data_IF_453257054983
#
_entry.id   IF_453257054983
#
_cell.length_a   1.000
_cell.length_b   1.000
_cell.length_c   1.000
_cell.angle_alpha   90.00
_cell.angle_beta   90.00
_cell.angle_gamma   90.00
#
_symmetry.space_group_name_H-M   'P 1'
#
loop_
_entity.id
_entity.type
_entity.pdbx_description
1 polymer ?
#
# COMPACT_ATOMS: atom_id res chain seq x y z
N UNK A 1 14.09 -12.08 14.29
CA UNK A 1 13.80 -11.05 13.58
C UNK A 1 14.58 -9.87 13.86
N UNK A 2 15.67 -9.45 12.91
CA UNK A 2 16.67 -8.51 12.98
C UNK A 2 16.35 -6.95 13.21
N UNK A 3 16.73 -6.66 14.16
CA UNK A 3 16.58 -5.29 14.68
C UNK A 3 17.24 -3.95 14.14
N UNK A 4 16.90 -2.83 13.52
CA UNK A 4 17.90 -2.09 13.14
C UNK A 4 17.43 -0.78 13.81
N UNK A 5 18.77 0.06 13.55
CA UNK A 5 18.22 1.60 14.35
C UNK A 5 18.67 2.45 12.86
N UNK A 6 17.78 3.05 12.52
CA UNK A 6 17.61 3.68 11.15
C UNK A 6 17.29 5.61 11.81
N UNK A 7 17.62 6.26 10.95
CA UNK A 7 17.42 7.81 11.09
C UNK A 7 15.83 8.36 9.89
N UNK A 8 15.29 9.07 10.88
CA UNK A 8 14.55 9.72 9.84
C UNK A 8 15.18 11.00 8.69
N UNK A 9 15.20 10.51 7.47
CA UNK A 9 16.17 11.52 7.03
C UNK A 9 14.65 12.52 6.67
N UNK A 10 13.05 12.43 6.04
CA UNK A 10 12.28 12.85 5.90
C UNK A 10 10.65 12.72 6.50
N UNK A 11 10.26 13.70 6.61
CA UNK A 11 8.72 13.59 7.16
C UNK A 11 8.19 14.30 6.17
N UNK A 12 7.18 13.69 5.43
CA UNK A 12 6.16 14.79 4.34
C UNK A 12 4.96 14.23 4.70
N UNK A 13 4.37 15.81 4.73
CA UNK A 13 3.14 15.11 4.01
C UNK A 13 2.38 14.75 3.57
N UNK A 14 1.18 13.49 3.08
CA UNK A 14 1.01 12.34 2.26
C UNK A 14 -0.57 13.11 1.80
N UNK A 15 -1.20 13.08 3.15
CA UNK A 15 -2.88 13.32 3.41
C UNK A 15 -2.76 14.08 4.25
N UNK A 16 -4.19 14.58 4.60
CA UNK A 16 -4.75 15.14 5.55
C UNK A 16 -4.27 14.39 6.65
N UNK A 17 -4.79 13.11 7.31
CA UNK A 17 -4.22 11.89 8.06
C UNK A 17 -3.07 10.81 7.80
N UNK A 18 -1.91 11.52 6.92
CA UNK A 18 -0.71 10.46 6.74
C UNK A 18 0.34 11.76 6.34
N UNK A 19 1.39 10.96 6.71
CA UNK A 19 2.80 10.82 6.44
C UNK A 19 3.69 10.03 5.65
N UNK A 20 4.62 10.39 4.80
CA UNK A 20 6.24 10.20 4.37
C UNK A 20 6.92 9.82 4.85
N UNK A 21 7.08 8.74 5.65
CA UNK A 21 8.00 8.77 6.18
C UNK A 21 9.39 8.30 5.61
N UNK A 22 10.76 8.37 5.39
CA UNK A 22 12.12 8.22 4.95
C UNK A 22 12.83 7.86 6.40
N UNK A 23 13.39 6.84 5.91
CA UNK A 23 14.38 5.74 6.53
C UNK A 23 15.80 5.71 6.12
N UNK A 24 16.86 6.62 6.78
CA UNK A 24 18.64 6.23 5.73
C UNK A 24 18.37 4.72 6.58
N UNK A 25 18.80 4.36 5.62
CA UNK A 25 19.45 3.03 5.63
C UNK A 25 19.05 1.92 4.74
N UNK A 26 19.00 0.27 5.13
CA UNK A 26 18.50 -0.28 4.06
C UNK A 26 18.60 -1.84 4.50
N UNK A 27 17.39 -2.83 4.85
CA UNK A 27 17.85 -4.37 5.00
C UNK A 27 17.05 -4.92 4.17
N UNK A 28 17.56 -6.37 3.32
CA UNK A 28 16.66 -7.43 2.40
C UNK A 28 14.68 -7.57 2.98
N UNK A 29 14.38 -7.13 2.31
CA UNK A 29 12.68 -7.39 2.07
C UNK A 29 12.10 -7.54 0.52
N UNK A 30 11.08 -7.98 0.62
CA UNK A 30 10.10 -8.67 -0.44
C UNK A 30 9.20 -7.62 -0.75
N UNK A 31 8.92 -6.90 -1.72
CA UNK A 31 8.01 -5.80 -2.45
C UNK A 31 6.86 -6.43 -1.57
N UNK A 32 5.56 -5.40 -0.76
CA UNK A 32 4.64 -5.85 0.04
C UNK A 32 4.98 -5.87 1.62
N UNK A 33 6.16 -6.49 1.96
CA UNK A 33 6.34 -6.94 3.16
C UNK A 33 5.88 -5.48 4.24
N UNK A 34 6.29 -5.88 5.87
CA UNK A 34 6.10 -4.67 6.61
C UNK A 34 7.58 -4.79 7.40
N UNK A 35 7.34 -3.74 8.35
CA UNK A 35 8.56 -4.02 9.98
C UNK A 35 7.76 -2.63 10.78
N UNK A 36 8.10 -3.32 11.93
CA UNK A 36 7.66 -3.02 13.16
C UNK A 36 8.38 -1.82 13.51
N UNK A 37 7.74 -0.36 13.54
CA UNK A 37 8.41 0.68 13.82
C UNK A 37 7.71 1.40 15.11
N UNK A 38 9.05 2.26 15.47
CA UNK A 38 9.00 2.36 17.05
C UNK A 38 10.05 3.58 17.42
N UNK A 39 10.19 4.73 18.37
CA UNK A 39 11.20 5.44 18.81
C UNK A 39 12.37 4.50 19.29
N UNK A 40 13.66 5.35 18.78
CA UNK A 40 14.89 4.28 19.52
C UNK A 40 14.81 4.18 20.89
N UNK A 41 14.30 5.24 22.09
CA UNK A 41 13.87 5.16 23.53
C UNK A 41 12.54 4.44 24.14
N UNK A 42 11.75 3.82 23.40
CA UNK A 42 10.66 3.25 23.23
C UNK A 42 10.45 1.69 22.91
N UNK A 43 10.76 0.64 23.87
CA UNK A 43 10.03 -0.49 23.39
C UNK A 43 8.59 -1.14 22.40
N UNK A 44 7.67 -0.21 22.31
CA UNK A 44 6.13 0.34 21.93
C UNK A 44 7.16 0.28 20.34
N UNK A 45 6.32 -0.62 19.46
CA UNK A 45 6.44 -0.81 17.89
C UNK A 45 4.97 -0.88 17.54
N UNK A 46 4.93 -0.09 16.13
CA UNK A 46 3.73 -0.67 15.30
C UNK A 46 4.17 -1.16 14.11
N UNK A 47 3.51 -2.28 13.45
CA UNK A 47 3.66 -2.38 12.33
C UNK A 47 3.20 -1.49 10.96
N UNK A 48 4.08 -1.25 10.15
CA UNK A 48 3.78 -0.35 8.91
C UNK A 48 4.78 -1.24 7.56
N UNK A 49 3.35 -1.31 6.69
CA UNK A 49 3.99 -1.84 5.22
C UNK A 49 4.93 -1.02 5.13
N UNK A 50 5.70 -1.45 3.92
CA UNK A 50 7.40 -0.62 3.85
C UNK A 50 6.57 -0.63 2.15
N UNK A 51 6.77 0.60 1.55
CA UNK A 51 5.51 1.98 0.31
C UNK A 51 6.85 1.37 -0.41
N UNK A 52 8.48 1.64 -0.26
CA UNK A 52 9.51 1.90 -1.43
C UNK A 52 9.17 0.27 -2.03
N UNK A 53 9.77 0.14 -3.46
CA UNK A 53 10.30 -1.20 -3.38
C UNK A 53 11.69 -1.44 -2.99
N UNK A 54 11.68 -2.85 -3.27
CA UNK A 54 13.70 -3.34 -2.76
C UNK A 54 14.56 -2.69 -3.38
N UNK A 55 14.43 -2.43 -4.88
CA UNK A 55 15.56 -1.45 -5.86
C UNK A 55 15.16 -0.35 -5.73
N UNK A 56 13.96 0.44 -5.30
CA UNK A 56 14.04 2.01 -4.78
C UNK A 56 14.81 2.20 -3.53
N UNK A 57 14.44 0.98 -2.73
CA UNK A 57 15.85 1.42 -1.37
C UNK A 57 17.12 0.79 -1.35
N UNK A 58 17.73 0.10 -2.47
CA UNK A 58 18.96 -0.40 -2.99
C UNK A 58 19.64 1.06 -3.38
N UNK A 59 18.68 1.29 -4.56
CA UNK A 59 19.22 2.66 -5.18
C UNK A 59 19.13 4.06 -4.58
N UNK A 60 18.35 4.09 -3.70
CA UNK A 60 17.78 5.50 -3.07
C UNK A 60 18.45 5.48 -1.68
N UNK A 61 18.87 4.29 -0.78
CA UNK A 61 19.56 4.44 0.45
C UNK A 61 18.89 4.69 1.69
N UNK A 62 17.60 4.30 1.19
CA UNK A 62 15.98 4.64 2.34
C UNK A 62 15.58 3.77 1.84
N UNK A 63 14.45 3.75 3.49
CA UNK A 63 13.05 2.90 3.18
C UNK A 63 11.96 3.96 3.53
N UNK A 64 10.73 3.54 2.70
CA UNK A 64 9.88 4.60 2.94
C UNK A 64 8.25 3.84 3.52
N UNK A 65 8.03 4.65 4.46
CA UNK A 65 6.81 4.33 4.90
C UNK A 65 5.53 5.18 4.76
N UNK A 66 4.52 4.12 4.37
CA UNK A 66 2.93 5.62 4.76
C UNK A 66 2.50 5.45 6.02
N UNK A 67 2.70 6.29 6.58
CA UNK A 67 2.52 6.33 8.53
C UNK A 67 0.77 7.32 8.51
N UNK A 68 -0.47 6.40 8.68
CA UNK A 68 -0.85 6.95 9.68
C UNK A 68 -1.01 7.95 10.97
N UNK A 69 -1.47 8.89 10.91
CA UNK A 69 -1.01 10.19 12.48
C UNK A 69 -2.16 10.88 12.64
N UNK A 70 -3.46 10.11 12.65
CA UNK A 70 -4.86 11.49 12.68
C UNK A 70 -4.73 10.81 14.39
N UNK A 71 -5.44 11.65 15.16
CA UNK A 71 -5.55 11.59 16.66
C UNK A 71 -6.53 10.80 17.00
N UNK A 72 -6.56 9.21 16.83
CA UNK A 72 -7.34 8.43 17.22
C UNK A 72 -6.54 7.14 16.61
N UNK A 73 -5.42 7.49 16.09
CA UNK A 73 -4.56 5.89 15.20
C UNK A 73 -3.06 5.79 15.47
N UNK A 74 -2.94 4.33 15.27
CA UNK A 74 -1.39 3.86 16.13
C UNK A 74 -0.18 4.64 16.28
N UNK A 75 -0.11 5.73 15.58
CA UNK A 75 1.44 6.47 15.69
C UNK A 75 1.05 7.37 16.70
N UNK A 76 0.00 8.22 16.82
CA UNK A 76 -0.05 9.44 17.06
C UNK A 76 -0.83 9.29 18.74
N UNK A 77 -1.30 8.02 18.93
CA UNK A 77 -1.56 7.28 20.54
C UNK A 77 -0.22 7.27 21.06
N UNK A 78 1.00 6.78 20.66
CA UNK A 78 1.89 6.11 21.21
C UNK A 78 3.16 6.65 20.88
N UNK A 79 3.13 7.87 20.61
CA UNK A 79 4.67 8.50 20.03
C UNK A 79 4.22 9.92 19.35
N UNK A 80 5.62 10.48 19.96
CA UNK A 80 5.72 11.93 19.74
C UNK A 80 5.72 12.34 17.99
N UNK A 81 5.57 13.40 17.85
CA UNK A 81 5.49 13.56 16.32
C UNK A 81 6.64 13.45 15.41
N UNK A 82 6.76 12.86 14.13
CA UNK A 82 7.84 12.20 13.50
C UNK A 82 8.55 13.32 13.49
N UNK A 83 10.12 13.51 13.56
CA UNK A 83 10.86 14.67 13.04
C UNK A 83 12.43 14.42 12.34
N UNK A 84 12.54 14.45 11.32
CA UNK A 84 13.89 14.29 11.21
C UNK A 84 15.14 14.25 11.99
N UNK A 85 15.60 13.68 11.95
CA UNK A 85 17.49 13.17 12.46
C UNK A 85 16.61 12.49 13.90
N UNK A 86 15.66 12.05 14.11
CA UNK A 86 14.93 10.95 14.93
C UNK A 86 15.82 9.96 14.99
N UNK A 87 16.01 8.80 15.87
CA UNK A 87 16.50 7.49 15.22
C UNK A 87 14.98 6.63 15.92
N UNK A 88 14.92 5.55 14.60
CA UNK A 88 14.18 4.68 15.00
C UNK A 88 13.88 3.38 15.17
N UNK A 89 13.49 2.63 15.64
CA UNK A 89 13.87 1.11 16.01
C UNK A 89 12.83 0.58 14.91
N UNK A 90 13.59 -0.20 13.67
CA UNK A 90 13.18 -1.30 12.99
C UNK A 90 13.50 -2.57 12.91
N UNK A 91 11.98 -3.46 12.81
CA UNK A 91 11.99 -4.78 13.28
C UNK A 91 11.45 -5.15 12.19
N UNK A 92 12.52 -6.22 10.85
CA UNK A 92 11.81 -6.17 9.51
C UNK A 92 12.77 -7.56 9.36
N UNK A 93 12.36 -7.61 7.82
CA UNK A 93 10.66 -7.80 7.51
C UNK A 93 9.64 -8.38 7.93
N UNK A 94 8.43 -8.16 7.83
CA UNK A 94 7.36 -9.33 8.75
C UNK A 94 6.06 -9.35 7.26
N UNK A 95 5.61 -10.27 7.79
CA UNK A 95 4.33 -10.53 6.64
C UNK A 95 4.65 -11.70 4.87
N UNK A 96 3.98 -11.98 5.13
CA UNK A 96 4.61 -12.74 3.11
C UNK A 96 2.90 -12.37 2.31
N UNK A 97 3.01 -11.12 2.42
CA UNK A 97 1.80 -10.41 1.95
C UNK A 97 2.94 -9.87 0.59
N UNK A 98 3.06 -10.79 -0.15
CA UNK A 98 4.59 -10.32 -1.27
C UNK A 98 3.95 -10.45 -2.69
N UNK A 99 4.68 -9.48 -3.72
CA UNK A 99 4.08 -10.38 -4.97
C UNK A 99 5.05 -11.91 -5.24
N UNK A 100 4.99 -12.72 -5.96
CA UNK A 100 5.78 -13.64 -6.01
C UNK A 100 7.00 -13.41 -6.88
N UNK A 101 8.14 -14.30 -6.46
CA UNK A 101 8.82 -14.05 -7.11
C UNK A 101 9.20 -14.33 -8.75
N UNK A 102 8.22 -15.30 -8.75
CA UNK A 102 8.00 -15.86 -10.45
C UNK A 102 6.40 -16.40 -10.86
N UNK A 103 5.54 -15.23 -10.92
CA UNK A 103 4.05 -15.47 -10.85
C UNK A 103 4.10 -16.16 -12.73
N UNK A 104 3.00 -17.28 -12.33
CA UNK A 104 2.33 -17.63 -13.66
C UNK A 104 1.38 -16.76 -13.75
N UNK A 105 1.16 -15.95 -13.46
CA UNK A 105 0.08 -14.99 -13.64
C UNK A 105 0.78 -13.61 -14.37
N UNK A 106 -0.57 -13.14 -15.70
CA UNK A 106 -0.58 -12.21 -15.97
C UNK A 106 -1.16 -11.04 -16.00
N UNK A 107 -1.94 -11.47 -15.39
CA UNK A 107 -3.19 -10.06 -14.95
C UNK A 107 -3.34 -9.88 -13.26
N UNK A 108 -2.88 -8.86 -12.86
CA UNK A 108 -2.60 -8.41 -11.82
C UNK A 108 -4.12 -7.31 -11.29
N UNK A 109 -4.40 -7.25 -9.92
CA UNK A 109 -5.58 -6.96 -9.44
C UNK A 109 -5.41 -6.32 -8.22
N UNK A 110 -4.60 -5.44 -7.97
CA UNK A 110 -4.46 -4.26 -6.77
C UNK A 110 -5.72 -3.73 -6.02
N UNK A 111 -5.98 -4.30 -4.65
CA UNK A 111 -7.48 -3.33 -4.04
C UNK A 111 -7.21 -2.52 -2.75
N UNK A 112 -6.73 -1.68 -2.93
CA UNK A 112 -6.05 -0.76 -1.99
C UNK A 112 -7.26 0.09 -0.83
N UNK A 113 -7.32 -0.09 0.48
CA UNK A 113 -7.81 0.53 1.26
C UNK A 113 -7.36 1.73 2.29
N UNK A 114 -7.40 2.93 2.06
CA UNK A 114 -6.59 4.42 2.98
C UNK A 114 -4.93 3.53 2.79
N UNK A 115 -4.44 3.58 3.85
CA UNK A 115 -2.75 3.32 3.69
C UNK A 115 -2.44 2.07 3.57
N UNK A 116 -3.31 1.02 3.23
CA UNK A 116 -3.27 -0.30 2.71
C UNK A 116 -2.65 0.01 0.72
N UNK A 117 -2.62 0.84 0.37
CA UNK A 117 -1.87 1.31 -0.92
C UNK A 117 -0.75 1.19 -0.71
N UNK A 118 0.11 1.55 0.46
CA UNK A 118 1.57 0.70 1.03
C UNK A 118 2.31 -0.35 0.24
N UNK A 119 2.24 -1.25 0.84
CA UNK A 119 2.91 -2.42 0.07
C UNK A 119 2.10 -2.50 -1.49
N UNK A 120 0.65 -2.30 -1.33
CA UNK A 120 0.65 -2.85 -3.22
C UNK A 120 1.90 -1.45 -4.12
N UNK A 121 1.57 -0.06 -3.54
CA UNK A 121 2.42 0.51 -4.02
C UNK A 121 4.30 -0.34 -4.40
N UNK A 122 4.65 -0.88 -3.34
CA UNK A 122 5.90 -1.64 -3.61
C UNK A 122 5.87 -2.37 -4.15
N UNK A 123 5.08 -3.46 -4.02
CA UNK A 123 4.47 -4.23 -5.26
C UNK A 123 4.54 -3.71 -6.99
N UNK A 124 4.05 -2.89 -6.98
CA UNK A 124 3.31 -1.97 -8.56
C UNK A 124 5.39 -1.70 -8.76
N UNK A 125 5.83 -0.80 -8.26
CA UNK A 125 6.97 -0.39 -8.39
C UNK A 125 8.38 -1.82 -8.63
N UNK A 126 8.41 -2.67 -7.61
CA UNK A 126 9.20 -3.71 -7.40
C UNK A 126 8.66 -4.38 -8.90
N UNK A 127 7.47 -4.63 -9.70
CA UNK A 127 7.07 -5.59 -10.79
C UNK A 127 7.47 -4.30 -11.60
N UNK A 128 7.26 -2.98 -11.74
CA UNK A 128 8.29 -2.34 -13.07
C UNK A 128 9.41 -2.23 -12.94
N UNK A 129 10.33 -2.47 -12.13
CA UNK A 129 11.76 -2.66 -11.72
C UNK A 129 12.51 -3.66 -12.43
N UNK A 130 11.59 -4.93 -12.29
CA UNK A 130 12.27 -6.26 -12.63
C UNK A 130 11.24 -6.23 -14.12
N UNK A 131 10.90 -5.89 -14.64
CA UNK A 131 10.11 -5.58 -16.67
C UNK A 131 9.22 -6.78 -16.05
N UNK A 132 8.49 -7.13 -14.84
CA UNK A 132 7.60 -8.24 -15.10
C UNK A 132 6.10 -7.46 -15.75
N UNK A 133 6.19 -8.45 -16.97
CA UNK A 133 5.33 -8.25 -18.19
C UNK A 133 4.26 -8.93 -17.51
N UNK A 134 2.95 -8.04 -17.10
CA UNK A 134 1.51 -8.36 -17.17
C UNK A 134 0.47 -6.82 -17.50
N UNK A 135 -0.75 -7.10 -16.98
CA UNK A 135 -1.96 -6.56 -16.82
C UNK A 135 -1.91 -5.97 -15.43
N UNK A 136 -1.86 -4.93 -15.36
CA UNK A 136 -1.73 -4.07 -14.00
C UNK A 136 -3.18 -3.38 -13.56
N UNK A 137 -3.48 -3.32 -12.84
CA UNK A 137 -5.19 -2.81 -12.44
C UNK A 137 -5.15 -2.37 -10.91
N UNK A 138 -5.64 -1.29 -10.65
CA UNK A 138 -5.65 -0.63 -9.23
C UNK A 138 -6.76 -0.02 -9.04
N UNK A 139 -7.73 -0.87 -7.99
CA UNK A 139 -8.72 0.00 -7.31
C UNK A 139 -8.35 0.39 -6.05
N UNK A 140 -8.41 1.94 -5.71
CA UNK A 140 -8.06 2.72 -4.57
C UNK A 140 -9.23 2.97 -4.23
N UNK A 141 -9.67 2.53 -2.73
CA UNK A 141 -10.69 3.08 -2.15
C UNK A 141 -10.32 4.38 -0.81
N UNK A 142 -10.51 5.34 -0.52
CA UNK A 142 -10.76 6.20 -0.15
C UNK A 142 -11.38 6.85 1.12
N UNK A 143 -10.87 7.54 1.73
CA UNK A 143 -12.18 8.54 3.04
C UNK A 143 -12.84 9.42 1.70
N UNK A 144 -11.93 10.53 1.27
CA UNK A 144 -12.21 11.91 0.70
C UNK A 144 -11.49 11.43 -0.72
N UNK A 145 -11.14 12.68 -1.53
CA UNK A 145 -10.76 12.93 -2.56
C UNK A 145 -9.66 13.33 -2.32
N UNK A 146 -9.15 14.01 -0.72
CA UNK A 146 -7.87 14.31 -0.35
C UNK A 146 -6.93 13.16 0.33
N UNK A 147 -7.61 12.15 0.58
CA UNK A 147 -7.10 11.42 1.22
C UNK A 147 -6.20 9.93 0.17
N UNK A 148 -6.49 10.48 -0.85
CA UNK A 148 -5.28 9.50 -2.32
C UNK A 148 -3.82 9.84 -2.04
N UNK A 149 -3.39 8.75 -0.82
CA UNK A 149 -1.93 9.27 -1.04
C UNK A 149 -1.14 8.52 -2.72
N UNK A 150 -0.19 8.79 -3.06
CA UNK A 150 0.61 8.92 -4.22
C UNK A 150 -0.08 9.18 -5.15
N UNK A 151 -0.95 9.96 -5.23
CA UNK A 151 -1.77 9.70 -6.35
C UNK A 151 -1.29 10.61 -7.82
N UNK A 152 -0.43 11.50 -7.45
CA UNK A 152 0.40 12.36 -8.63
C UNK A 152 1.05 11.03 -9.20
N UNK A 153 1.75 9.97 -8.45
CA UNK A 153 2.69 8.85 -9.18
C UNK A 153 1.88 7.86 -9.72
N UNK A 154 0.58 7.39 -9.30
CA UNK A 154 -0.30 6.19 -10.06
C UNK A 154 -1.29 7.26 -11.17
N UNK A 155 -1.36 8.23 -10.93
CA UNK A 155 -1.84 9.13 -12.44
C UNK A 155 -0.93 9.02 -13.74
N UNK A 156 0.79 9.29 -12.98
CA UNK A 156 1.47 9.14 -13.92
C UNK A 156 1.87 7.84 -14.49
N UNK A 157 1.45 6.52 -13.85
CA UNK A 157 1.54 5.13 -14.61
C UNK A 157 0.21 4.92 -15.42
N UNK A 158 -0.95 5.85 -14.86
CA UNK A 158 -2.06 5.00 -15.74
C UNK A 158 -1.85 5.83 -17.29
N UNK A 159 -1.30 7.13 -17.06
CA UNK A 159 -0.80 8.11 -18.49
C UNK A 159 -0.03 7.09 -19.15
N UNK A 160 0.79 6.84 -18.85
CA UNK A 160 2.06 5.90 -19.99
C UNK A 160 1.23 4.10 -20.21
N UNK A 161 0.02 4.27 -19.34
CA UNK A 161 -0.65 3.26 -19.69
C UNK A 161 -0.10 1.65 -18.95
N UNK A 162 0.92 1.63 -18.26
CA UNK A 162 1.34 0.72 -16.96
C UNK A 162 0.50 0.45 -16.20
N UNK A 163 -0.69 1.06 -15.74
CA UNK A 163 -1.62 1.06 -14.85
C UNK A 163 -3.14 0.98 -14.96
N UNK A 164 -4.11 0.44 -14.70
CA UNK A 164 -5.41 0.99 -15.48
C UNK A 164 -6.08 1.44 -13.42
N UNK A 165 -6.22 2.44 -13.47
CA UNK A 165 -6.13 3.12 -12.22
C UNK A 165 -7.90 3.60 -12.08
N UNK A 166 -8.29 2.43 -11.58
CA UNK A 166 -9.91 3.02 -10.26
C UNK A 166 -10.09 3.85 -9.37
N UNK A 167 -10.38 5.11 -9.16
CA UNK A 167 -10.97 5.52 -7.70
C UNK A 167 -11.90 5.92 -7.55
N UNK A 168 -12.30 5.38 -5.84
CA UNK A 168 -13.01 5.26 -5.18
C UNK A 168 -13.44 6.33 -4.00
N UNK A 169 -14.07 6.94 -3.74
CA UNK A 169 -14.26 7.89 -2.38
C UNK A 169 -15.37 7.58 -2.01
N UNK A 170 -15.29 7.16 -0.16
CA UNK A 170 -16.19 6.84 0.26
C UNK A 170 -17.28 7.59 0.83
N UNK A 171 -16.77 9.29 0.84
CA UNK A 171 -17.25 9.88 1.92
C UNK A 171 -16.33 11.65 0.98
N UNK A 172 -17.29 12.61 0.85
CA UNK A 172 -17.23 13.79 0.46
C UNK A 172 -16.90 13.62 -0.99
N UNK A 173 -16.41 14.38 -1.67
CA UNK A 173 -16.21 15.18 -3.42
C UNK A 173 -17.24 15.95 -3.60
N UNK A 174 -16.73 17.22 -3.45
CA UNK A 174 -17.45 18.33 -4.45
C UNK A 174 -17.84 18.30 -5.82
N UNK A 175 -18.10 18.59 -6.23
CA UNK A 175 -18.12 18.75 -8.27
C UNK A 175 -17.48 18.68 -8.82
N UNK A 176 -16.45 19.18 -8.07
CA UNK A 176 -14.84 18.01 -9.28
C UNK A 176 -14.34 16.68 -8.81
N UNK A 177 -15.02 16.23 -8.23
CA UNK A 177 -14.70 15.05 -8.05
C UNK A 177 -15.00 14.06 -9.36
N UNK A 178 -14.03 13.00 -10.25
CA UNK A 178 -14.64 12.55 -11.04
C UNK A 178 -14.18 11.09 -11.26
N UNK A 179 -13.89 10.94 -9.73
CA UNK A 179 -13.73 9.02 -9.65
C UNK A 179 -14.92 8.74 -9.37
N UNK A 180 -15.18 7.55 -8.78
CA UNK A 180 -16.09 6.68 -8.43
C UNK A 180 -17.01 7.10 -6.80
N UNK A 181 -17.91 7.19 -6.68
CA UNK A 181 -18.61 7.31 -5.05
C UNK A 181 -19.34 5.78 -4.59
N UNK A 182 -18.67 5.95 -2.99
CA UNK A 182 -19.35 5.05 -2.40
C UNK A 182 -17.94 4.12 -2.05
N UNK A 183 -18.30 2.69 -0.80
CA UNK A 183 -17.92 1.43 -1.15
C UNK A 183 -17.32 0.78 -2.78
N UNK A 184 -16.54 -0.01 -2.51
CA UNK A 184 -16.33 -1.08 -2.80
C UNK A 184 -17.35 -1.99 -3.18
N UNK A 185 -17.71 -1.52 -4.97
CA UNK A 185 -18.92 -2.40 -5.28
C UNK A 185 -18.56 -3.48 -6.34
N UNK A 186 -19.54 -4.49 -6.09
CA UNK A 186 -18.74 -6.18 -7.44
C UNK A 186 -19.10 -5.74 -8.70
N UNK A 187 -19.83 -4.60 -9.17
CA UNK A 187 -20.03 -4.31 -10.24
C UNK A 187 -18.81 -2.98 -11.03
N UNK A 188 -17.42 -2.69 -10.06
CA UNK A 188 -16.23 -2.01 -10.05
C UNK A 188 -14.98 -3.45 -10.63
N UNK A 189 -15.31 -4.18 -9.39
CA UNK A 189 -14.60 -5.26 -9.65
C UNK A 189 -14.96 -6.17 -11.18
N UNK A 190 -16.22 -6.29 -11.23
CA UNK A 190 -16.49 -6.94 -12.64
C UNK A 190 -15.37 -6.26 -13.79
N UNK A 191 -15.54 -5.05 -13.43
CA UNK A 191 -15.47 -3.99 -14.92
C UNK A 191 -13.71 -4.39 -15.03
N UNK A 192 -12.67 -4.67 -14.28
CA UNK A 192 -11.21 -4.79 -13.53
C UNK A 192 -10.47 -6.01 -13.56
N UNK A 193 -11.93 -7.14 -13.92
CA UNK A 193 -11.77 -8.90 -13.90
C UNK A 193 -12.17 -9.52 -15.13
N UNK A 194 -11.22 -9.24 -16.38
CA UNK A 194 -11.25 -9.98 -17.61
C UNK A 194 -10.90 -11.20 -17.61
N UNK A 195 -10.18 -11.82 -16.89
CA UNK A 195 -9.75 -13.46 -16.81
C UNK A 195 -10.43 -14.27 -15.43
N UNK A 196 -10.44 -15.23 -15.27
CA UNK A 196 -10.67 -15.91 -14.17
C UNK A 196 -8.99 -16.42 -13.41
N UNK A 197 -8.25 -16.26 -14.28
CA UNK A 197 -6.83 -16.20 -13.89
C UNK A 197 -5.95 -15.20 -12.59
N UNK A 198 -7.06 -14.29 -12.74
CA UNK A 198 -6.17 -13.28 -12.48
C UNK A 198 -5.96 -13.09 -10.95
N UNK A 199 -4.61 -12.81 -10.43
CA UNK A 199 -3.80 -12.79 -9.03
C UNK A 199 -4.37 -11.55 -8.50
N UNK A 200 -5.22 -11.42 -7.31
CA UNK A 200 -5.84 -10.20 -6.70
C UNK A 200 -4.79 -10.15 -5.24
N UNK A 201 -4.78 -8.97 -5.21
CA UNK A 201 -4.17 -8.61 -3.92
C UNK A 201 -4.72 -7.32 -3.22
N UNK A 202 -5.53 -7.89 -2.31
CA UNK A 202 -6.26 -6.93 -1.19
C UNK A 202 -5.75 -6.48 0.03
N UNK A 203 -5.57 -5.08 0.51
CA UNK A 203 -4.79 -4.71 1.39
C UNK A 203 -5.63 -3.69 1.78
N UNK A 204 -6.19 -3.40 3.00
CA UNK A 204 -7.69 -2.84 3.39
C UNK A 204 -7.69 -2.49 4.98
N UNK A 205 -8.90 -1.97 5.50
CA UNK A 205 -9.33 -2.09 6.90
C UNK A 205 -9.99 -3.46 7.29
N UNK A 206 -10.17 -3.99 8.13
CA UNK A 206 -11.16 -5.31 8.34
C UNK A 206 -12.31 -5.39 7.62
N UNK A 207 -13.01 -4.57 7.49
CA UNK A 207 -14.47 -4.64 6.69
C UNK A 207 -14.02 -4.87 5.15
N UNK A 208 -13.05 -3.94 4.72
CA UNK A 208 -13.08 -4.31 3.31
C UNK A 208 -12.25 -5.94 2.80
N UNK A 209 -11.33 -6.56 3.72
CA UNK A 209 -10.70 -7.44 3.61
C UNK A 209 -11.88 -8.59 4.02
N UNK A 210 -12.57 -7.90 4.43
CA UNK A 210 -14.09 -9.26 4.78
C UNK A 210 -14.68 -9.30 3.51
N UNK A 211 -15.27 -8.04 2.88
CA UNK A 211 -16.17 -8.07 2.14
C UNK A 211 -15.66 -8.05 0.50
N UNK A 212 -14.65 -7.97 0.08
CA UNK A 212 -14.12 -8.40 -1.07
C UNK A 212 -13.57 -9.05 -1.67
N UNK A 213 -13.30 -10.19 -0.92
CA UNK A 213 -12.37 -11.71 -1.27
C UNK A 213 -13.98 -12.90 -1.41
N UNK A 214 -15.23 -12.27 -0.87
CA UNK A 214 -16.56 -12.64 -1.00
C UNK A 214 -16.96 -11.83 -2.62
N UNK A 215 -17.30 -11.18 -2.62
CA UNK A 215 -17.11 -10.12 -4.19
C UNK A 215 -16.33 -10.81 -5.37
N UNK A 216 -15.45 -11.43 -5.38
CA UNK A 216 -14.37 -11.60 -5.80
C UNK A 216 -14.41 -12.92 -6.34
N UNK A 217 -15.42 -14.10 -5.58
CA UNK A 217 -15.29 -15.08 -5.42
C UNK A 217 -16.95 -15.32 -6.12
N UNK A 218 -17.61 -14.05 -6.21
CA UNK A 218 -18.92 -14.23 -6.73
C UNK A 218 -18.32 -14.09 -8.27
N UNK A 219 -17.48 -13.77 -8.83
CA UNK A 219 -16.59 -13.34 -9.85
C UNK A 219 -15.91 -13.88 -10.40
N UNK A 220 -15.92 -15.47 -9.79
CA UNK A 220 -15.09 -16.48 -10.13
C UNK A 220 -14.00 -16.71 -9.93
N UNK A 221 -13.36 -15.97 -8.96
CA UNK A 221 -11.71 -15.98 -8.75
C UNK A 221 -11.80 -16.98 -7.74
N UNK A 222 -10.91 -17.80 -7.96
CA UNK A 222 -10.58 -18.71 -6.91
C UNK A 222 -9.31 -18.53 -5.03
N UNK A 223 -9.69 -18.78 -4.72
CA UNK A 223 -9.19 -18.49 -3.01
C UNK A 223 -7.47 -18.41 -3.09
N UNK A 224 -7.12 -19.11 -3.91
CA UNK A 224 -5.74 -19.86 -3.89
C UNK A 224 -5.22 -18.36 -4.96
N UNK A 225 -6.29 -17.89 -5.75
CA UNK A 225 -5.42 -16.04 -6.17
C UNK A 225 -5.76 -14.84 -5.32
N UNK A 226 -5.98 -15.26 -4.38
CA UNK A 226 -6.55 -14.10 -3.49
C UNK A 226 -5.61 -14.07 -2.35
N UNK A 227 -4.70 -13.02 -2.05
CA UNK A 227 -3.96 -12.98 -1.08
C UNK A 227 -4.53 -11.42 -0.46
N UNK A 228 -4.61 -11.31 0.40
CA UNK A 228 -5.11 -10.34 2.15
C UNK A 228 -4.03 -10.08 2.74
N UNK A 229 -4.18 -8.97 2.97
CA UNK A 229 -3.62 -8.07 4.49
C UNK A 229 -4.71 -7.20 5.16
N UNK A 230 -4.78 -7.45 6.06
CA UNK A 230 -5.38 -6.31 6.95
C UNK A 230 -4.32 -5.73 7.75
N UNK A 231 -5.06 -4.28 8.02
CA UNK A 231 -4.36 -2.79 8.92
C UNK A 231 -4.89 -2.02 10.12
#
# INVERSE_FOLDING_TARGET
>A
MPEHLLRVSAVRRATPSTRLLRLDGSFPYRAGQAAQLGPAASELTVPYSIASSPEDTASQGFIEFLVKVDAQERWGHHFDPLRRGQRMRVRGPLGQFTLPEQPAERDFLFIAGGTGIAPLRSMLRHARSIELHGSYRLLYSARTPADFAYLPELRGMARRRELQLTLTATRGGDDRWKGNRGRIAIGQLAALIDRPATLCFVCGPAAMVDEVPRMLGELGIDRGRIRLEEW
#
